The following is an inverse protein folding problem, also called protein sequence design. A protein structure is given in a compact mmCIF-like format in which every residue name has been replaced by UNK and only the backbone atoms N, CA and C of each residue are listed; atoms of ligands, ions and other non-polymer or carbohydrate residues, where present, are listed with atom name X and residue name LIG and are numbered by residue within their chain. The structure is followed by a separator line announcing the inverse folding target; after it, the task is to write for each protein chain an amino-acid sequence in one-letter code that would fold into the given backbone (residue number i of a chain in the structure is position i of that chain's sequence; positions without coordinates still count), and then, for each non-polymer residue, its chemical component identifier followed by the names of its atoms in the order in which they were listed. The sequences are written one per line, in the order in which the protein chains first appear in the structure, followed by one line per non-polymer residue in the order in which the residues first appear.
data_IF_902677185477
#
_entry.id   IF_902677185477
#
_cell.length_a   1.000
_cell.length_b   1.000
_cell.length_c   1.000
_cell.angle_alpha   90.00
_cell.angle_beta   90.00
_cell.angle_gamma   90.00
#
_symmetry.space_group_name_H-M   'P 1'
#
loop_
_entity.id
_entity.type
_entity.pdbx_description
1 polymer ?
#
# COMPACT_ATOMS: atom_id res chain seq x y z
N UNK A 1 -61.03 4.39 -80.83
CA UNK A 1 -59.87 3.72 -80.60
C UNK A 1 -59.84 3.64 -79.15
N UNK A 2 -59.49 2.25 -78.66
CA UNK A 2 -59.88 1.51 -77.34
C UNK A 2 -58.35 1.53 -77.14
N UNK A 3 -57.69 1.81 -76.30
CA UNK A 3 -56.38 1.93 -75.20
C UNK A 3 -56.77 0.58 -74.31
N UNK A 4 -55.79 -0.23 -74.43
CA UNK A 4 -56.36 -1.72 -73.82
C UNK A 4 -55.21 -1.55 -72.28
N UNK A 5 -55.34 -1.80 -71.09
CA UNK A 5 -54.90 -1.03 -69.96
C UNK A 5 -53.75 -2.80 -69.38
N UNK A 6 -53.97 -3.90 -70.14
CA UNK A 6 -53.26 -4.55 -69.87
C UNK A 6 -51.91 -4.94 -69.48
N UNK A 7 -50.75 -4.36 -69.91
CA UNK A 7 -49.49 -3.57 -70.54
C UNK A 7 -48.88 -3.35 -69.03
N UNK A 8 -49.19 -3.27 -68.17
CA UNK A 8 -48.43 -2.39 -67.07
C UNK A 8 -48.43 -3.39 -65.85
N UNK A 9 -49.01 -4.46 -65.93
CA UNK A 9 -48.93 -5.33 -64.57
C UNK A 9 -48.46 -6.64 -64.88
N UNK A 10 -47.42 -6.67 -65.89
CA UNK A 10 -46.61 -7.69 -66.60
C UNK A 10 -45.09 -7.28 -65.70
N UNK A 11 -44.62 -6.05 -66.05
CA UNK A 11 -43.38 -5.90 -65.81
C UNK A 11 -42.65 -5.58 -64.25
N UNK A 12 -44.02 -5.69 -63.27
CA UNK A 12 -43.48 -5.76 -61.68
C UNK A 12 -43.35 -7.07 -61.13
N UNK A 13 -44.18 -8.10 -61.91
CA UNK A 13 -44.40 -9.46 -61.05
C UNK A 13 -42.61 -9.94 -60.56
N UNK A 14 -41.51 -9.46 -61.25
CA UNK A 14 -40.21 -10.01 -60.81
C UNK A 14 -39.71 -9.08 -59.15
N UNK A 15 -39.86 -8.21 -59.27
CA UNK A 15 -39.96 -7.15 -57.87
C UNK A 15 -40.59 -7.56 -56.93
N UNK A 16 -41.86 -8.23 -57.05
CA UNK A 16 -42.84 -8.30 -55.87
C UNK A 16 -42.38 -10.07 -55.02
N UNK A 17 -42.19 -11.08 -56.15
CA UNK A 17 -41.63 -12.13 -55.38
C UNK A 17 -40.44 -12.22 -54.78
N UNK A 18 -39.36 -11.18 -55.40
CA UNK A 18 -37.83 -11.48 -54.74
C UNK A 18 -37.24 -10.35 -53.55
N UNK A 19 -38.42 -9.03 -53.84
CA UNK A 19 -38.16 -8.01 -52.93
C UNK A 19 -37.69 -9.04 -51.19
N UNK A 20 -38.86 -10.05 -50.90
CA UNK A 20 -38.57 -10.47 -49.18
C UNK A 20 -37.35 -11.43 -49.37
N UNK A 21 -36.84 -11.92 -50.42
CA UNK A 21 -36.17 -12.39 -50.68
C UNK A 21 -34.29 -11.80 -50.64
N UNK A 22 -34.28 -10.64 -51.56
CA UNK A 22 -33.31 -10.09 -51.52
C UNK A 22 -32.97 -8.78 -50.03
N UNK A 23 -34.12 -8.58 -49.46
CA UNK A 23 -33.97 -7.92 -47.89
C UNK A 23 -33.94 -9.51 -47.36
N UNK A 24 -34.18 -10.37 -46.86
CA UNK A 24 -33.75 -11.25 -46.08
C UNK A 24 -32.50 -11.80 -46.15
N UNK A 25 -31.89 -11.77 -47.40
CA UNK A 25 -30.09 -12.07 -47.90
C UNK A 25 -29.38 -10.92 -46.89
N UNK A 26 -29.79 -9.22 -47.31
CA UNK A 26 -29.00 -8.00 -47.33
C UNK A 26 -29.45 -8.09 -45.23
N UNK A 27 -30.28 -8.66 -44.73
CA UNK A 27 -30.61 -8.78 -43.48
C UNK A 27 -29.57 -9.71 -42.52
N UNK A 28 -28.99 -10.46 -43.03
CA UNK A 28 -28.80 -12.12 -42.53
C UNK A 28 -27.16 -11.72 -43.51
N UNK A 29 -26.65 -10.93 -44.39
CA UNK A 29 -25.20 -10.51 -44.43
C UNK A 29 -24.75 -9.00 -43.46
N UNK A 30 -25.67 -8.59 -43.10
CA UNK A 30 -25.66 -7.45 -42.10
C UNK A 30 -25.27 -7.93 -40.72
N UNK A 31 -26.37 -9.13 -40.39
CA UNK A 31 -26.09 -9.72 -39.07
C UNK A 31 -24.57 -10.03 -38.98
N UNK A 32 -24.55 -11.28 -40.03
CA UNK A 32 -23.05 -11.83 -40.31
C UNK A 32 -21.75 -10.56 -40.35
N UNK A 33 -21.71 -9.47 -40.77
CA UNK A 33 -21.05 -8.39 -40.77
C UNK A 33 -20.59 -7.86 -39.03
N UNK A 34 -22.01 -7.78 -38.98
CA UNK A 34 -21.88 -7.09 -36.98
C UNK A 34 -21.06 -8.30 -36.62
N UNK A 35 -21.55 -9.85 -36.35
CA UNK A 35 -20.40 -10.80 -35.82
C UNK A 35 -19.39 -11.00 -35.98
N UNK A 36 -18.67 -10.69 -37.40
CA UNK A 36 -17.47 -10.67 -37.88
C UNK A 36 -17.03 -9.22 -37.68
N UNK A 37 -17.27 -8.24 -37.37
CA UNK A 37 -16.79 -6.82 -36.29
C UNK A 37 -16.91 -7.55 -35.00
N UNK A 38 -17.53 -7.82 -34.49
CA UNK A 38 -17.62 -8.31 -32.95
C UNK A 38 -17.38 -9.36 -32.54
N UNK A 39 -16.55 -10.63 -33.12
CA UNK A 39 -15.09 -11.30 -33.10
C UNK A 39 -13.83 -10.43 -33.89
N UNK A 40 -13.50 -9.69 -33.19
CA UNK A 40 -12.08 -9.36 -33.23
C UNK A 40 -11.22 -10.01 -32.71
N UNK A 41 -10.96 -10.86 -32.45
CA UNK A 41 -9.85 -11.70 -32.10
C UNK A 41 -9.44 -11.04 -31.60
N UNK A 42 -8.93 -10.34 -30.53
CA UNK A 42 -7.37 -9.29 -30.09
C UNK A 42 -6.39 -10.22 -30.11
N UNK A 43 -5.59 -10.19 -31.02
CA UNK A 43 -4.14 -10.97 -31.43
C UNK A 43 -3.25 -10.94 -29.77
N UNK A 44 -3.45 -12.52 -29.53
CA UNK A 44 -3.09 -12.85 -28.55
C UNK A 44 -1.36 -12.74 -28.46
N UNK A 45 -0.82 -11.57 -28.19
CA UNK A 45 0.41 -11.09 -28.55
C UNK A 45 0.92 -12.65 -27.33
N UNK A 46 1.80 -13.35 -28.05
CA UNK A 46 2.91 -14.62 -27.01
C UNK A 46 3.42 -13.51 -25.77
N UNK A 47 3.19 -13.68 -24.86
CA UNK A 47 3.58 -13.21 -23.53
C UNK A 47 4.69 -13.28 -23.21
N UNK A 48 5.71 -12.38 -23.28
CA UNK A 48 7.06 -12.17 -23.58
C UNK A 48 7.62 -13.00 -22.16
N UNK A 49 8.56 -13.77 -21.70
CA UNK A 49 9.24 -14.05 -20.84
C UNK A 49 10.12 -13.11 -20.58
N UNK A 50 9.74 -12.41 -19.25
CA UNK A 50 10.83 -11.18 -18.44
C UNK A 50 11.64 -11.97 -17.18
N UNK A 51 13.38 -12.06 -16.87
CA UNK A 51 13.53 -12.18 -15.16
C UNK A 51 13.38 -11.00 -14.81
N UNK A 52 12.59 -10.81 -13.15
CA UNK A 52 12.59 -9.64 -12.31
C UNK A 52 13.22 -10.20 -10.81
N UNK A 53 14.40 -9.32 -10.93
CA UNK A 53 14.84 -9.73 -9.49
C UNK A 53 14.40 -9.09 -7.76
N UNK A 54 14.45 -9.77 -7.00
CA UNK A 54 14.03 -9.47 -5.58
C UNK A 54 15.23 -9.83 -4.48
N UNK A 55 14.51 -9.39 -3.46
CA UNK A 55 15.40 -9.89 -2.22
C UNK A 55 14.33 -10.62 -1.42
N UNK A 56 14.59 -11.16 0.01
CA UNK A 56 14.39 -11.95 0.99
C UNK A 56 13.29 -10.61 2.14
N UNK A 57 12.69 -10.31 2.35
CA UNK A 57 12.26 -8.98 2.74
C UNK A 57 10.98 -9.24 3.32
N UNK A 58 10.26 -10.39 4.57
CA UNK A 58 9.20 -10.02 5.09
C UNK A 58 8.54 -8.91 5.22
N UNK A 59 7.54 -8.88 4.95
CA UNK A 59 6.53 -9.12 5.28
C UNK A 59 5.83 -8.93 3.50
N UNK A 60 7.00 -8.06 3.00
CA UNK A 60 6.69 -7.75 1.20
C UNK A 60 7.16 -8.62 0.28
N UNK A 61 8.61 -9.38 0.19
CA UNK A 61 8.79 -10.30 -0.60
C UNK A 61 9.49 -11.23 0.14
N UNK A 62 9.78 -12.78 -0.55
CA UNK A 62 10.27 -13.56 0.03
C UNK A 62 9.91 -15.05 -0.65
N UNK A 63 11.14 -15.95 -1.31
CA UNK A 63 11.02 -17.18 -1.79
C UNK A 63 10.26 -18.14 -0.78
N UNK A 64 10.13 -18.13 -0.08
CA UNK A 64 9.02 -18.64 1.43
C UNK A 64 7.64 -18.10 1.87
N UNK A 65 7.52 -17.26 1.34
CA UNK A 65 6.32 -16.33 1.85
C UNK A 65 5.22 -17.15 0.44
N UNK A 66 3.58 -17.04 0.68
CA UNK A 66 2.68 -17.39 0.04
C UNK A 66 2.98 -16.31 -1.29
N UNK A 67 2.82 -17.23 -2.70
CA UNK A 67 3.02 -16.43 -4.32
C UNK A 67 4.24 -15.50 -4.11
N UNK A 68 5.22 -15.69 -3.36
CA UNK A 68 6.55 -14.64 -2.93
C UNK A 68 6.32 -13.84 -2.27
N UNK A 69 5.13 -13.62 -1.38
CA UNK A 69 4.89 -12.05 -0.87
C UNK A 69 3.97 -11.03 -1.55
N UNK A 70 2.70 -10.18 -0.83
CA UNK A 70 2.20 -9.29 -1.78
C UNK A 70 2.80 -8.13 -2.77
N UNK A 71 4.25 -8.12 -2.26
CA UNK A 71 4.97 -6.76 -3.57
C UNK A 71 5.01 -7.51 -4.49
N UNK A 72 5.66 -9.05 -4.32
CA UNK A 72 5.39 -9.97 -5.48
C UNK A 72 4.57 -10.08 -6.34
N UNK A 73 2.78 -10.83 -5.67
CA UNK A 73 2.06 -10.79 -6.29
C UNK A 73 1.33 -9.56 -7.00
N UNK A 74 2.01 -8.32 -6.34
CA UNK A 74 1.48 -6.60 -7.16
C UNK A 74 2.09 -6.28 -8.08
N UNK A 75 3.96 -7.14 -8.25
CA UNK A 75 4.60 -6.44 -9.44
C UNK A 75 4.46 -7.65 -10.48
N UNK A 76 3.95 -9.04 -10.00
CA UNK A 76 4.14 -10.19 -11.61
C UNK A 76 2.40 -9.78 -11.69
N UNK A 77 1.64 -9.30 -11.43
CA UNK A 77 -0.11 -8.98 -11.64
C UNK A 77 0.19 -8.04 -12.66
N UNK A 78 0.87 -6.91 -12.66
CA UNK A 78 1.16 -5.76 -12.70
C UNK A 78 1.93 -5.51 -14.50
N UNK A 79 2.89 -6.32 -14.35
CA UNK A 79 3.97 -7.20 -15.69
C UNK A 79 2.90 -7.85 -16.34
N UNK A 80 2.51 -9.10 -15.70
CA UNK A 80 1.09 -10.12 -16.42
C UNK A 80 0.23 -9.29 -17.19
N UNK A 81 -0.70 -8.27 -16.99
CA UNK A 81 -1.30 -6.92 -17.60
C UNK A 81 -0.53 -6.50 -18.23
N UNK A 82 0.69 -6.13 -18.31
CA UNK A 82 1.75 -5.50 -19.36
C UNK A 82 1.58 -6.20 -20.37
N UNK A 83 1.36 -7.74 -20.91
CA UNK A 83 1.33 -8.72 -21.82
C UNK A 83 2.96 -9.67 -21.89
N UNK A 84 3.57 -9.36 -20.40
CA UNK A 84 5.02 -10.00 -19.95
C UNK A 84 4.57 -12.12 -19.34
N UNK A 85 5.69 -12.45 -18.99
CA UNK A 85 5.52 -13.51 -18.55
C UNK A 85 6.29 -13.27 -17.84
N UNK A 86 6.25 -12.55 -16.08
CA UNK A 86 7.74 -12.29 -15.41
C UNK A 86 7.96 -13.85 -14.52
N UNK A 87 9.23 -13.90 -14.16
CA UNK A 87 9.84 -15.43 -13.55
C UNK A 87 10.31 -14.46 -12.36
N UNK A 88 10.47 -14.44 -11.46
CA UNK A 88 10.84 -13.87 -10.25
C UNK A 88 12.48 -14.77 -9.97
N UNK A 89 13.76 -13.84 -9.60
CA UNK A 89 14.61 -14.44 -8.93
C UNK A 89 14.74 -13.76 -7.60
N UNK A 90 14.97 -14.27 -6.32
CA UNK A 90 15.33 -14.08 -5.37
C UNK A 90 16.44 -14.45 -4.88
N UNK A 91 17.68 -13.41 -4.24
CA UNK A 91 18.81 -13.33 -4.18
C UNK A 91 18.96 -13.02 -2.19
N UNK A 92 20.27 -13.99 -2.00
CA UNK A 92 20.40 -13.62 -0.46
C UNK A 92 20.88 -12.05 -0.50
N UNK A 93 20.99 -11.24 -1.10
CA UNK A 93 22.09 -9.80 -0.59
C UNK A 93 20.98 -8.75 -1.92
N UNK A 94 20.55 -7.46 -1.75
CA UNK A 94 20.36 -6.57 -2.37
C UNK A 94 21.48 -6.27 -3.12
N UNK A 95 22.70 -6.26 -3.01
CA UNK A 95 23.99 -6.22 -3.62
C UNK A 95 24.09 -6.93 -4.96
N UNK A 96 23.53 -8.55 -4.89
CA UNK A 96 23.29 -8.81 -5.86
C UNK A 96 22.18 -8.68 -6.96
N UNK A 97 21.14 -8.26 -6.09
CA UNK A 97 20.00 -8.00 -6.87
C UNK A 97 20.14 -6.52 -7.96
N UNK A 98 20.73 -5.86 -7.08
CA UNK A 98 20.93 -4.72 -7.87
C UNK A 98 22.33 -4.91 -9.43
N UNK A 99 22.99 -5.72 -8.91
CA UNK A 99 24.33 -6.34 -10.12
C UNK A 99 23.68 -7.03 -11.14
N UNK A 100 22.74 -7.74 -10.94
CA UNK A 100 21.53 -8.79 -11.88
C UNK A 100 21.13 -7.24 -12.21
N UNK A 101 20.83 -6.20 -12.22
CA UNK A 101 19.99 -5.28 -12.45
C UNK A 101 20.89 -4.64 -13.71
N UNK A 102 21.95 -4.13 -13.39
CA UNK A 102 22.99 -3.26 -13.73
C UNK A 102 23.81 -4.25 -14.70
N UNK A 103 23.77 -5.70 -14.92
CA UNK A 103 24.44 -6.09 -15.92
C UNK A 103 23.34 -7.03 -16.91
N UNK A 104 22.08 -6.68 -16.61
CA UNK A 104 21.12 -6.66 -17.45
C UNK A 104 20.36 -8.15 -17.94
N UNK A 105 20.79 -8.73 -16.69
CA UNK A 105 20.76 -10.51 -15.90
C UNK A 105 19.09 -10.70 -16.21
N UNK A 106 18.63 -9.51 -15.06
CA UNK A 106 17.16 -9.30 -15.47
C UNK A 106 16.76 -8.01 -15.41
N UNK A 107 15.42 -7.51 -16.17
CA UNK A 107 14.53 -6.51 -16.35
C UNK A 107 14.47 -5.24 -15.42
N UNK A 108 14.06 -5.75 -14.16
CA UNK A 108 14.19 -4.80 -13.50
C UNK A 108 13.99 -5.63 -11.96
N UNK A 109 14.02 -4.66 -10.45
CA UNK A 109 14.09 -5.04 -9.60
C UNK A 109 13.29 -4.61 -8.59
N UNK A 110 12.58 -5.01 -7.60
CA UNK A 110 11.57 -4.96 -6.57
C UNK A 110 11.29 -5.38 -5.12
N UNK A 111 10.77 -5.02 -4.39
CA UNK A 111 10.52 -3.63 -3.89
C UNK A 111 11.88 -2.56 -3.30
N UNK A 112 12.24 -1.68 -3.38
CA UNK A 112 12.82 -1.34 -3.07
C UNK A 112 13.05 0.81 -2.66
N UNK A 113 13.12 1.40 -1.82
CA UNK A 113 13.38 2.64 -1.60
C UNK A 113 14.09 3.32 -2.66
N UNK A 114 13.40 4.62 -2.84
CA UNK A 114 13.67 5.42 -4.41
C UNK A 114 14.04 6.42 -3.41
N UNK A 115 15.86 6.25 -3.28
CA UNK A 115 16.81 6.70 -2.69
C UNK A 115 17.39 8.10 -4.18
N UNK A 116 17.87 8.89 -3.90
CA UNK A 116 18.62 9.62 -4.91
C UNK A 116 19.92 9.12 -5.38
N UNK A 117 20.44 8.54 -5.13
CA UNK A 117 21.43 7.73 -5.43
C UNK A 117 20.91 6.47 -6.70
N UNK A 118 19.31 5.79 -6.24
CA UNK A 118 18.63 5.40 -7.25
C UNK A 118 18.30 5.66 -8.49
N UNK A 119 17.83 6.75 -8.07
CA UNK A 119 17.07 7.67 -9.20
C UNK A 119 18.07 8.22 -10.40
N UNK A 120 19.34 8.41 -9.79
CA UNK A 120 20.34 8.51 -10.50
C UNK A 120 20.61 7.38 -11.48
N UNK A 121 20.42 6.28 -10.78
CA UNK A 121 21.15 5.21 -11.96
C UNK A 121 19.82 4.67 -12.73
N UNK A 122 18.43 4.81 -11.93
CA UNK A 122 17.61 3.79 -12.20
C UNK A 122 16.55 4.60 -12.81
N UNK A 123 15.46 3.98 -13.52
CA UNK A 123 13.94 4.64 -13.67
C UNK A 123 12.86 3.80 -12.82
N UNK A 124 12.19 4.49 -12.03
CA UNK A 124 11.33 3.87 -10.81
C UNK A 124 10.22 3.98 -11.29
N UNK A 125 9.22 2.89 -11.13
CA UNK A 125 7.61 3.19 -11.32
C UNK A 125 6.91 4.28 -10.38
N UNK A 126 5.91 4.59 -10.41
CA UNK A 126 5.10 5.10 -9.51
C UNK A 126 5.30 4.27 -7.93
N UNK A 127 4.77 4.83 -7.07
CA UNK A 127 4.55 4.01 -6.17
C UNK A 127 3.92 2.82 -5.51
N UNK A 128 4.89 2.01 -5.24
CA UNK A 128 3.92 0.56 -5.46
C UNK A 128 2.88 0.64 -3.82
N UNK A 129 3.59 1.18 -2.70
CA UNK A 129 2.85 1.17 -1.51
C UNK A 129 4.01 2.55 -1.02
N UNK A 130 3.34 2.98 0.34
CA UNK A 130 3.82 3.58 1.15
C UNK A 130 4.45 2.94 2.36
N UNK A 131 5.85 3.25 2.91
CA UNK A 131 6.77 2.18 3.60
C UNK A 131 7.19 2.92 4.48
N UNK A 132 6.63 2.74 6.09
CA UNK A 132 7.12 3.28 7.13
C UNK A 132 8.71 2.29 7.69
N UNK A 133 10.19 3.54 7.89
CA UNK A 133 10.66 3.48 8.83
C UNK A 133 10.77 3.76 9.92
N UNK A 134 11.35 3.37 11.28
CA UNK A 134 11.40 3.34 12.51
C UNK A 134 12.99 2.67 12.83
N UNK A 135 13.03 3.30 14.39
CA UNK A 135 14.09 3.17 15.26
C UNK A 135 14.01 1.80 16.36
N UNK A 136 13.90 0.84 15.65
CA UNK A 136 14.06 -0.59 16.89
C UNK A 136 14.75 -0.16 18.06
N UNK A 137 15.05 -0.53 19.19
CA UNK A 137 15.24 -0.48 20.21
C UNK A 137 15.20 -1.80 21.39
N UNK A 138 16.03 -2.21 22.42
CA UNK A 138 15.80 -3.22 23.12
C UNK A 138 15.16 -2.68 24.84
N UNK A 139 14.06 -2.96 24.66
CA UNK A 139 13.04 -2.10 26.05
C UNK A 139 13.42 -2.47 27.64
N UNK A 140 14.44 -3.78 27.75
CA UNK A 140 14.94 -4.02 28.92
C UNK A 140 16.38 -3.20 29.16
N UNK A 141 17.09 -2.02 27.98
CA UNK A 141 17.86 -1.51 28.11
C UNK A 141 17.12 0.25 27.98
N UNK A 142 16.00 0.58 28.16
CA UNK A 142 15.27 1.33 28.03
C UNK A 142 15.18 2.28 26.61
N UNK A 143 13.80 3.11 26.67
CA UNK A 143 13.10 3.99 25.29
C UNK A 143 14.58 4.77 25.25
N UNK A 144 15.37 4.78 24.44
CA UNK A 144 16.70 6.14 23.95
C UNK A 144 15.57 7.36 23.73
N UNK A 145 16.41 8.43 24.53
CA UNK A 145 15.93 9.60 23.99
C UNK A 145 16.55 10.62 22.99
N UNK A 146 16.01 10.72 22.21
CA UNK A 146 16.78 11.23 20.75
C UNK A 146 16.22 12.64 20.53
N UNK A 147 16.20 13.60 20.69
CA UNK A 147 15.62 15.03 19.92
C UNK A 147 16.13 16.00 19.68
N UNK A 148 17.86 15.42 19.27
CA UNK A 148 18.93 16.15 18.53
C UNK A 148 20.15 15.24 17.53
N UNK A 149 20.22 15.41 16.59
CA UNK A 149 20.88 14.54 15.86
C UNK A 149 22.53 14.51 16.83
N UNK A 150 22.68 15.23 18.20
CA UNK A 150 23.68 14.73 18.69
C UNK A 150 23.60 13.59 19.57
N UNK A 151 22.35 13.19 20.03
CA UNK A 151 21.53 12.44 20.89
C UNK A 151 21.71 11.17 20.02
N UNK A 152 20.84 11.41 18.67
CA UNK A 152 21.42 10.17 18.02
C UNK A 152 22.80 9.73 17.29
N UNK A 153 23.98 10.73 17.12
CA UNK A 153 25.28 10.17 16.82
C UNK A 153 25.57 9.65 17.55
N UNK A 154 25.35 9.79 19.46
CA UNK A 154 26.00 9.59 20.73
C UNK A 154 25.58 7.76 20.55
N UNK A 155 24.15 7.25 20.11
CA UNK A 155 23.86 5.68 20.03
C UNK A 155 24.54 5.14 19.23
N UNK A 156 24.76 3.96 18.87
CA UNK A 156 24.84 2.76 18.09
C UNK A 156 24.10 2.23 17.36
N UNK A 157 23.81 3.19 16.27
CA UNK A 157 22.56 3.30 15.44
C UNK A 157 23.32 1.70 14.57
N UNK A 158 22.48 0.65 14.24
CA UNK A 158 22.44 -0.85 13.24
C UNK A 158 21.49 -0.30 12.49
N UNK A 159 21.89 -1.03 11.25
CA UNK A 159 21.07 -0.69 9.80
C UNK A 159 21.14 -2.07 9.33
N UNK A 160 20.75 -2.54 7.80
CA UNK A 160 21.08 -3.51 7.53
C UNK A 160 21.84 -3.05 5.64
N UNK A 161 22.58 -4.20 5.20
CA UNK A 161 23.48 -3.71 4.22
C UNK A 161 22.58 -3.65 3.18
N UNK A 162 22.74 -2.95 2.21
CA UNK A 162 21.74 -2.46 0.54
C UNK A 162 20.84 -1.64 1.20
N UNK A 163 20.72 -1.53 2.69
CA UNK A 163 19.41 -0.59 2.40
C UNK A 163 19.99 1.06 2.60
N UNK A 164 19.11 1.92 2.14
CA UNK A 164 19.16 3.13 1.96
C UNK A 164 18.30 3.77 3.02
N UNK A 165 18.62 4.57 3.76
CA UNK A 165 17.52 5.46 5.03
C UNK A 165 17.40 6.63 4.22
N UNK A 166 16.39 6.91 5.46
CA UNK A 166 16.32 8.97 5.12
C UNK A 166 17.30 10.05 5.59
N UNK A 167 17.53 10.57 4.99
CA UNK A 167 18.40 12.31 4.76
C UNK A 167 19.09 12.50 6.11
N UNK A 168 18.14 12.53 7.30
CA UNK A 168 17.74 12.82 8.33
C UNK A 168 18.87 11.79 9.33
N UNK A 169 18.64 10.55 9.32
CA UNK A 169 19.02 9.56 9.77
C UNK A 169 20.49 9.09 9.23
N UNK A 170 20.95 9.29 8.04
CA UNK A 170 21.82 8.84 7.05
C UNK A 170 23.53 10.14 7.58
N UNK A 171 22.85 11.49 7.72
CA UNK A 171 22.98 12.53 7.83
C UNK A 171 23.63 12.99 9.61
N UNK A 172 22.53 12.37 10.37
CA UNK A 172 22.89 12.69 11.84
C UNK A 172 23.87 11.02 12.05
N UNK A 173 24.14 9.64 11.19
CA UNK A 173 25.27 8.63 11.74
C UNK A 173 25.35 8.15 10.34
N UNK A 174 26.53 8.75 10.10
CA UNK A 174 26.80 7.87 8.34
C UNK A 174 28.21 7.27 8.91
N UNK A 175 28.31 6.58 10.12
CA UNK A 175 29.06 5.85 10.28
C UNK A 175 28.34 4.23 10.93
N UNK A 176 26.80 4.40 10.87
CA UNK A 176 25.82 3.15 11.21
C UNK A 176 26.59 1.75 10.79
N UNK A 177 26.23 0.97 11.82
CA UNK A 177 26.68 -0.39 11.66
C UNK A 177 25.59 -1.60 11.14
N UNK A 178 26.38 -2.09 9.86
CA UNK A 178 25.54 -2.68 8.91
C UNK A 178 25.39 -4.16 8.89
N UNK A 179 24.54 -4.77 8.96
CA UNK A 179 24.17 -6.21 9.85
C UNK A 179 23.46 -6.72 7.96
N UNK A 180 23.70 -8.29 7.84
CA UNK A 180 23.55 -9.17 6.58
C UNK A 180 21.86 -9.35 6.27
N UNK A 181 21.62 -9.06 7.44
CA UNK A 181 20.24 -9.32 7.49
C UNK A 181 19.04 -8.85 9.01
N UNK A 182 18.33 -7.89 9.17
CA UNK A 182 17.22 -7.73 9.84
C UNK A 182 17.12 -8.57 11.20
N UNK A 183 17.40 -9.71 11.13
CA UNK A 183 17.55 -10.55 12.69
C UNK A 183 18.97 -10.58 12.78
N UNK A 184 19.71 -10.23 11.97
CA UNK A 184 21.17 -10.14 13.11
C UNK A 184 21.35 -9.27 13.60
N UNK A 185 20.40 -7.64 12.69
CA UNK A 185 20.56 -6.43 13.41
C UNK A 185 19.63 -6.55 14.96
N UNK A 186 18.51 -7.45 14.81
CA UNK A 186 18.13 -7.59 16.67
C UNK A 186 18.68 -8.49 17.20
N UNK A 187 19.22 -9.49 16.89
CA UNK A 187 20.77 -10.09 17.22
C UNK A 187 21.53 -9.22 18.22
N UNK A 188 22.20 -8.44 17.19
CA UNK A 188 22.98 -6.99 17.45
C UNK A 188 22.36 -6.39 19.29
N UNK A 189 20.99 -5.52 18.90
CA UNK A 189 20.45 -5.13 19.90
C UNK A 189 20.31 -6.17 21.69
N UNK A 190 19.86 -7.12 21.29
CA UNK A 190 19.67 -8.29 22.16
C UNK A 190 21.35 -8.36 22.74
N UNK A 191 22.03 -8.81 22.34
CA UNK A 191 23.51 -9.01 22.67
C UNK A 191 24.35 -7.20 23.18
N UNK A 192 23.54 -6.39 23.14
CA UNK A 192 23.82 -5.18 23.58
C UNK A 192 24.89 -4.21 22.65
N UNK A 193 25.17 -5.04 20.81
CA UNK A 193 26.28 -3.97 20.39
C UNK A 193 25.91 -3.12 19.60
N UNK A 194 24.54 -2.51 19.72
CA UNK A 194 23.89 -1.78 19.21
C UNK A 194 22.78 -1.29 20.22
N UNK A 195 22.57 0.43 20.30
CA UNK A 195 21.23 0.54 20.61
C UNK A 195 19.80 0.42 19.83
N UNK A 196 20.03 1.51 18.86
CA UNK A 196 18.94 1.18 17.75
C UNK A 196 19.25 0.32 16.73
N UNK A 197 18.33 -0.58 15.96
CA UNK A 197 18.08 -0.59 14.15
C UNK A 197 17.25 -0.02 13.84
N UNK A 198 18.12 0.47 12.49
CA UNK A 198 16.88 1.14 11.18
C UNK A 198 16.50 -0.11 10.45
N UNK A 199 14.96 0.18 10.57
CA UNK A 199 14.28 -0.76 9.83
C UNK A 199 12.69 -0.32 9.21
N UNK A 200 12.62 -0.97 8.21
CA UNK A 200 10.80 -0.81 7.96
C UNK A 200 10.12 -1.40 8.80
N UNK A 201 8.90 -1.05 9.58
CA UNK A 201 7.70 -1.12 10.86
C UNK A 201 7.22 -2.66 10.82
N UNK A 202 6.92 -2.92 9.54
CA UNK A 202 6.28 -3.81 9.67
C UNK A 202 7.29 -5.05 8.97
N UNK A 203 8.27 -4.67 8.35
CA UNK A 203 9.54 -5.57 8.37
C UNK A 203 10.27 -6.28 9.62
N UNK A 204 10.27 -4.92 10.68
CA UNK A 204 11.10 -5.42 11.74
C UNK A 204 10.42 -5.86 12.62
N UNK A 205 8.72 -5.72 12.34
CA UNK A 205 7.64 -6.69 12.90
C UNK A 205 7.74 -8.15 12.39
N UNK A 206 7.69 -8.33 11.45
CA UNK A 206 8.25 -10.11 10.95
C UNK A 206 9.49 -10.39 11.51
N UNK A 207 10.24 -10.07 11.25
CA UNK A 207 11.73 -10.32 11.90
C UNK A 207 11.74 -10.73 13.25
N UNK A 208 10.93 -9.86 14.26
CA UNK A 208 10.91 -10.17 15.44
C UNK A 208 10.18 -11.87 15.42
N UNK A 209 8.97 -11.97 14.50
CA UNK A 209 8.53 -13.26 14.93
C UNK A 209 9.71 -14.81 14.19
N UNK A 210 11.05 -14.70 13.70
CA UNK A 210 11.79 -15.41 13.59
C UNK A 210 11.89 -16.56 14.44
N UNK A 211 11.95 -17.54 14.29
CA UNK A 211 12.22 -18.11 15.57
C UNK A 211 13.91 -18.52 15.82
N UNK A 212 14.13 -18.39 14.64
CA UNK A 212 16.02 -17.89 14.76
C UNK A 212 16.19 -17.01 15.65
N UNK A 213 15.59 -16.15 16.01
CA UNK A 213 15.52 -14.86 17.03
C UNK A 213 15.27 -15.16 18.66
N UNK A 214 15.95 -15.71 18.89
CA UNK A 214 16.00 -16.31 20.73
C UNK A 214 16.00 -14.69 21.52
N UNK A 215 15.07 -14.48 21.27
CA UNK A 215 14.30 -13.40 22.01
C UNK A 215 12.51 -12.76 21.82
N UNK A 216 11.87 -12.73 22.89
CA UNK A 216 10.77 -12.58 23.03
C UNK A 216 10.09 -11.03 22.12
N UNK A 217 9.16 -11.15 21.01
CA UNK A 217 9.02 -10.06 20.17
C UNK A 217 8.40 -8.66 21.57
N UNK A 218 8.12 -8.78 22.83
CA UNK A 218 7.70 -8.16 23.37
C UNK A 218 8.47 -7.31 24.10
N UNK A 219 9.90 -8.12 23.54
CA UNK A 219 11.08 -7.57 24.48
C UNK A 219 11.14 -6.08 23.55
N UNK A 220 11.21 -5.97 22.34
CA UNK A 220 11.54 -4.78 21.49
C UNK A 220 10.21 -3.44 21.71
N UNK A 221 10.82 -2.49 21.26
CA UNK A 221 9.80 -1.07 21.13
C UNK A 221 10.43 -0.62 20.00
N UNK A 222 9.99 0.33 19.59
CA UNK A 222 10.57 1.36 18.18
C UNK A 222 10.48 3.22 18.94
N UNK A 223 11.03 3.39 18.42
CA UNK A 223 10.47 5.09 18.76
C UNK A 223 9.66 5.62 18.36
N UNK A 224 8.74 6.11 18.54
CA UNK A 224 7.47 6.79 18.52
C UNK A 224 7.69 8.13 17.61
N UNK A 225 6.66 8.78 17.75
CA UNK A 225 6.46 10.16 16.77
C UNK A 225 6.56 10.93 15.26
N UNK A 226 6.50 11.57 14.71
CA UNK A 226 6.44 12.17 13.90
C UNK A 226 7.93 12.66 13.60
N UNK A 227 9.29 12.60 14.44
CA UNK A 227 10.44 13.10 14.59
C UNK A 227 10.96 12.92 13.15
N UNK A 228 11.48 13.40 12.20
CA UNK A 228 12.46 12.93 11.29
C UNK A 228 13.75 12.67 11.44
N UNK A 229 14.35 12.65 12.68
CA UNK A 229 15.25 11.90 13.16
C UNK A 229 15.32 10.49 13.12
N UNK A 230 13.80 10.11 13.79
CA UNK A 230 13.75 8.44 14.03
C UNK A 230 12.63 7.90 13.45
N UNK A 231 11.66 8.73 12.75
CA UNK A 231 11.19 7.95 11.85
C UNK A 231 10.99 8.70 10.20
N UNK A 232 10.64 7.55 9.03
CA UNK A 232 10.31 8.62 7.76
C UNK A 232 8.98 7.85 6.88
N UNK A 233 8.41 8.26 6.15
CA UNK A 233 7.84 7.49 5.74
C UNK A 233 8.25 7.93 3.58
N UNK A 234 8.80 6.59 3.49
CA UNK A 234 9.41 6.77 1.91
C UNK A 234 8.32 5.72 1.40
N UNK A 235 7.98 5.86 0.01
CA UNK A 235 7.83 4.79 -1.17
C UNK A 235 9.20 3.58 -2.03
N UNK A 236 8.12 2.37 -1.77
CA UNK A 236 8.15 1.36 -2.26
C UNK A 236 8.39 1.17 -3.84
N UNK A 237 9.00 0.98 -4.67
CA UNK A 237 9.33 0.84 -5.92
C UNK A 237 9.34 -0.15 -7.11
N UNK A 238 9.00 -0.31 -7.86
CA UNK A 238 9.77 -1.28 -9.32
C UNK A 238 10.32 -0.35 -9.61
N UNK A 239 11.64 -0.99 -10.48
CA UNK A 239 13.28 -0.16 -10.77
C UNK A 239 13.47 -1.05 -11.84
N UNK A 240 13.92 -0.11 -13.03
CA UNK A 240 14.69 -0.76 -14.07
C UNK A 240 15.71 -0.02 -14.53
N UNK A 241 16.48 -0.32 -15.49
CA UNK A 241 17.78 0.20 -16.11
C UNK A 241 17.41 1.68 -16.99
N UNK A 242 18.20 2.73 -16.52
CA UNK A 242 17.63 3.87 -17.27
C UNK A 242 18.21 3.98 -18.94
N UNK A 243 17.05 2.95 -19.98
CA UNK A 243 17.10 2.98 -21.25
C UNK A 243 15.74 3.07 -22.31
N UNK A 244 15.34 3.73 -23.07
CA UNK A 244 14.67 3.59 -23.66
C UNK A 244 13.53 2.94 -24.25
N UNK A 245 13.87 1.43 -23.48
CA UNK A 245 13.27 0.17 -23.70
C UNK A 245 12.48 0.40 -22.17
N UNK A 246 13.64 0.56 -21.10
CA UNK A 246 12.63 0.43 -19.69
C UNK A 246 11.41 1.37 -19.72
N UNK A 247 12.25 2.84 -20.08
CA UNK A 247 10.94 3.86 -20.46
C UNK A 247 9.58 3.38 -20.99
N UNK A 248 9.88 2.35 -21.90
CA UNK A 248 8.46 2.47 -22.57
C UNK A 248 7.72 1.28 -21.80
N UNK A 249 8.17 0.66 -21.17
CA UNK A 249 7.69 -0.75 -20.28
C UNK A 249 7.33 0.15 -18.83
N UNK A 250 8.10 0.99 -18.57
CA UNK A 250 7.57 1.86 -16.92
C UNK A 250 6.37 2.49 -17.04
N UNK A 251 6.39 3.31 -18.70
CA UNK A 251 5.04 3.75 -18.87
C UNK A 251 3.72 3.42 -18.53
N UNK A 252 3.55 2.10 -19.64
CA UNK A 252 2.81 0.67 -19.42
C UNK A 252 2.57 0.47 -18.24
N UNK A 253 3.33 -0.06 -17.89
CA UNK A 253 3.71 -0.62 -15.79
C UNK A 253 2.90 0.66 -14.91
N UNK A 254 3.10 2.46 -15.03
CA UNK A 254 2.51 2.71 -14.07
C UNK A 254 0.93 2.85 -14.25
N UNK A 255 0.84 2.62 -15.83
CA UNK A 255 -0.40 2.77 -16.03
C UNK A 255 -1.50 1.74 -15.75
N UNK A 256 -1.44 0.66 -15.95
CA UNK A 256 -1.58 -0.73 -15.26
C UNK A 256 -1.43 -1.01 -13.69
N UNK A 257 -0.47 0.00 -13.34
CA UNK A 257 -0.69 0.13 -11.70
C UNK A 257 -1.97 1.09 -11.53
N UNK A 258 -1.93 1.78 -11.76
CA UNK A 258 -3.22 3.24 -11.89
C UNK A 258 -4.56 2.59 -12.02
N UNK A 259 -4.95 1.59 -12.61
CA UNK A 259 -5.77 0.84 -13.19
C UNK A 259 -5.85 -0.39 -11.75
N UNK A 260 -5.13 -1.05 -11.64
CA UNK A 260 -5.37 -1.95 -10.25
C UNK A 260 -5.84 -1.40 -9.09
N UNK A 261 -5.05 0.08 -8.80
CA UNK A 261 -5.43 0.58 -7.27
C UNK A 261 -6.86 1.36 -7.36
N UNK A 262 -7.78 0.75 -8.44
CA UNK A 262 -9.15 0.97 -8.32
C UNK A 262 -10.15 -0.29 -7.81
N UNK A 263 -8.97 -1.52 -8.43
CA UNK A 263 -9.43 -2.74 -8.08
C UNK A 263 -9.43 -3.45 -6.68
N UNK A 264 -10.67 -4.01 -5.91
CA UNK A 264 -10.57 -5.33 -5.13
C UNK A 264 -9.42 -5.68 -5.00
N UNK A 265 -8.85 -6.70 -6.19
CA UNK A 265 -7.84 -7.41 -5.95
C UNK A 265 -6.36 -6.31 -5.66
N UNK A 266 -6.52 -5.30 -5.71
CA UNK A 266 -5.51 -4.00 -5.49
C UNK A 266 -5.32 -4.21 -3.91
N UNK A 267 -6.47 -3.81 -3.40
CA UNK A 267 -6.70 -4.06 -1.52
C UNK A 267 -6.68 -5.05 -1.46
N UNK A 268 -6.89 -6.26 -1.56
CA UNK A 268 -6.38 -7.77 -1.19
C UNK A 268 -5.20 -7.92 -0.82
N UNK A 269 -4.17 -7.81 -1.66
CA UNK A 269 -3.26 -7.75 -2.26
C UNK A 269 -2.46 -6.54 -0.65
N UNK A 270 -2.49 -5.59 -0.99
CA UNK A 270 -1.98 -4.43 0.11
C UNK A 270 -2.52 -4.48 1.26
N UNK A 271 -3.59 -5.11 1.96
CA UNK A 271 -4.68 -5.35 2.80
C UNK A 271 -3.60 -6.07 4.38
N UNK A 272 -3.00 -6.82 4.08
CA UNK A 272 -1.84 -7.08 4.79
C UNK A 272 -0.42 -6.87 5.20
N UNK A 273 -0.28 -5.57 4.11
CA UNK A 273 0.61 -4.41 4.11
C UNK A 273 0.10 -3.59 4.71
N UNK A 274 -1.30 -2.95 5.45
CA UNK A 274 -1.37 -1.61 5.83
C UNK A 274 -1.44 -1.91 7.35
N UNK A 275 -0.84 -1.14 7.92
CA UNK A 275 -0.99 -0.46 9.57
C UNK A 275 -2.24 -1.00 9.71
N UNK A 276 -2.67 -1.31 11.03
CA UNK A 276 -3.75 -1.14 11.28
C UNK A 276 -4.36 0.33 11.82
N UNK A 277 -3.41 1.16 11.40
CA UNK A 277 -3.76 2.91 11.21
C UNK A 277 -4.65 3.26 10.05
N UNK A 278 -4.65 2.21 9.01
CA UNK A 278 -5.34 2.58 7.69
C UNK A 278 -6.39 2.69 7.54
N UNK A 279 -7.25 2.10 7.96
CA UNK A 279 -8.77 1.78 7.61
C UNK A 279 -9.20 3.52 7.81
N UNK A 280 -10.08 3.72 6.50
CA UNK A 280 -10.47 5.17 5.86
C UNK A 280 -12.20 5.00 6.89
N UNK A 281 -12.29 5.49 7.85
CA UNK A 281 -13.22 5.85 8.49
C UNK A 281 -14.31 7.03 8.37
N UNK A 282 -15.73 6.72 8.37
CA UNK A 282 -16.36 8.06 7.92
C UNK A 282 -16.72 8.57 9.03
N UNK A 283 -16.55 9.92 9.23
CA UNK A 283 -16.68 10.80 10.66
C UNK A 283 -18.79 11.09 10.21
N UNK A 284 -18.98 10.81 11.67
CA UNK A 284 -20.39 11.48 11.74
C UNK A 284 -20.20 12.14 13.23
N UNK A 285 -21.44 12.96 13.13
CA UNK A 285 -21.47 14.12 14.13
C UNK A 285 -22.32 13.37 15.33
N UNK A 286 -21.44 14.14 16.60
CA UNK A 286 -21.67 13.40 17.64
C UNK A 286 -22.24 14.80 18.66
N UNK A 287 -22.57 16.33 18.40
CA UNK A 287 -22.96 16.61 18.78
C UNK A 287 -24.10 17.25 18.43
N UNK A 288 -24.52 18.18 19.34
CA UNK A 288 -26.03 18.74 18.76
C UNK A 288 -26.15 19.68 17.26
N UNK A 289 -24.68 20.22 16.96
CA UNK A 289 -24.73 21.19 16.02
C UNK A 289 -25.08 20.57 14.60
N UNK A 290 -24.70 19.28 14.74
CA UNK A 290 -24.70 18.24 13.17
C UNK A 290 -24.01 18.20 12.17
N UNK A 291 -22.28 18.91 12.82
CA UNK A 291 -21.29 19.15 12.51
C UNK A 291 -20.18 17.81 13.02
N UNK A 292 -19.08 17.47 12.43
CA UNK A 292 -18.25 16.53 12.98
C UNK A 292 -17.47 17.83 13.80
N UNK A 293 -16.93 17.33 15.28
CA UNK A 293 -16.30 18.00 15.68
C UNK A 293 -14.83 17.32 15.81
N UNK A 294 -13.83 18.29 15.55
CA UNK A 294 -12.57 17.79 15.22
C UNK A 294 -11.93 18.64 16.27
N UNK A 295 -11.01 17.75 16.95
CA UNK A 295 -10.27 18.33 18.34
C UNK A 295 -9.37 17.94 18.59
N UNK A 296 -8.40 19.08 19.81
CA UNK A 296 -7.36 18.85 20.10
C UNK A 296 -7.12 17.48 21.30
N UNK A 297 -6.02 17.33 21.23
CA UNK A 297 -5.27 16.57 22.29
C UNK A 297 -5.84 16.56 23.51
N UNK A 298 -6.73 17.57 23.88
CA UNK A 298 -7.03 18.26 25.28
C UNK A 298 -8.52 17.99 25.07
N UNK A 299 -9.65 17.75 24.03
CA UNK A 299 -10.68 17.51 23.65
C UNK A 299 -11.27 18.67 23.57
N UNK A 300 -10.70 19.91 23.48
CA UNK A 300 -11.09 21.39 22.95
C UNK A 300 -11.41 21.05 21.22
N UNK A 301 -12.75 21.69 21.49
CA UNK A 301 -13.19 21.95 19.32
C UNK A 301 -12.20 22.60 18.73
N UNK A 302 -11.38 22.44 17.93
CA UNK A 302 -9.86 23.38 16.82
C UNK A 302 -11.45 23.63 15.71
N UNK A 303 -12.07 22.77 15.23
CA UNK A 303 -12.78 22.97 13.62
C UNK A 303 -13.98 22.06 13.66
N UNK A 304 -14.62 22.78 12.98
CA UNK A 304 -15.87 21.49 12.67
C UNK A 304 -16.23 21.43 11.40
N UNK A 305 -15.78 19.86 10.96
CA UNK A 305 -16.03 19.27 9.42
C UNK A 305 -17.60 18.88 9.18
N UNK A 306 -18.00 19.00 8.09
CA UNK A 306 -19.48 18.36 7.05
C UNK A 306 -19.36 17.20 7.44
N UNK A 307 -20.71 16.39 7.87
CA UNK A 307 -21.14 14.92 7.66
C UNK A 307 -20.81 14.33 6.52
N UNK A 308 -19.78 12.94 6.92
CA UNK A 308 -19.27 12.35 5.52
C UNK A 308 -17.79 12.63 5.86
N UNK A 309 -16.98 13.38 6.42
CA UNK A 309 -15.76 13.24 6.30
C UNK A 309 -15.10 12.57 6.08
N UNK A 310 -14.44 12.25 5.91
CA UNK A 310 -13.12 10.80 5.67
C UNK A 310 -12.05 10.93 6.67
N UNK A 311 -11.94 10.05 7.41
CA UNK A 311 -10.32 10.23 7.95
C UNK A 311 -9.58 9.06 8.10
N UNK A 312 -8.29 8.76 8.29
CA UNK A 312 -7.88 7.40 8.63
C UNK A 312 -7.68 7.59 10.09
N UNK A 313 -7.59 6.08 11.06
CA UNK A 313 -7.54 6.07 12.69
C UNK A 313 -6.29 6.19 12.41
N UNK A 314 -5.11 7.12 13.20
CA UNK A 314 -3.75 6.98 12.97
C UNK A 314 -3.24 6.16 14.26
N UNK A 315 -4.19 5.79 15.67
CA UNK A 315 -4.28 4.61 16.48
C UNK A 315 -5.39 4.45 16.76
N UNK A 316 -5.43 2.94 17.25
CA UNK A 316 -7.06 2.73 18.23
C UNK A 316 -6.34 3.22 19.48
N UNK A 317 -7.56 3.88 20.13
CA UNK A 317 -6.83 3.92 21.72
C UNK A 317 -6.63 3.12 23.05
N UNK A 318 -5.72 3.07 23.78
CA UNK A 318 -5.79 1.88 24.54
C UNK A 318 -7.02 1.24 25.28
N UNK A 319 -7.99 2.15 25.53
CA UNK A 319 -9.05 1.74 26.49
C UNK A 319 -10.01 0.59 24.99
N UNK A 320 -9.76 1.11 23.91
CA UNK A 320 -10.56 -0.08 23.17
C UNK A 320 -9.48 -1.56 22.61
N UNK A 321 -8.13 -1.16 23.05
CA UNK A 321 -7.05 -2.35 22.35
C UNK A 321 -7.06 -3.64 24.07
N UNK A 322 -7.49 -2.88 25.51
CA UNK A 322 -7.33 -3.52 26.66
C UNK A 322 -8.21 -4.34 26.62
N UNK A 323 -9.07 -3.83 26.31
CA UNK A 323 -10.80 -4.72 26.38
C UNK A 323 -10.69 -5.77 25.82
N UNK A 324 -10.04 -6.03 24.56
CA UNK A 324 -10.01 -7.77 24.01
C UNK A 324 -9.34 -8.88 25.12
N UNK A 325 -8.37 -8.22 25.74
CA UNK A 325 -7.86 -8.99 27.19
C UNK A 325 -8.71 -9.38 27.83
N UNK A 326 -9.63 -9.75 28.23
CA UNK A 326 -10.18 -10.48 29.36
C UNK A 326 -10.05 -10.23 30.80
N UNK A 327 -10.21 -9.08 31.01
CA UNK A 327 -10.38 -8.04 32.65
C UNK A 327 -11.67 -7.80 33.12
N UNK A 328 -12.74 -8.28 33.45
CA UNK A 328 -13.90 -8.41 34.02
C UNK A 328 -13.41 -6.76 34.60
N UNK A 329 -14.14 -5.65 34.71
CA UNK A 329 -13.89 -4.57 35.90
C UNK A 329 -14.33 -5.01 37.32
N UNK A 330 -13.95 -5.40 38.23
CA UNK A 330 -14.31 -5.96 39.61
C UNK A 330 -14.78 -5.09 40.05
N UNK A 331 -15.96 -4.72 40.59
CA UNK A 331 -16.53 -3.77 41.42
C UNK A 331 -16.51 -3.67 42.69
N UNK A 332 -15.21 -3.37 43.38
CA UNK A 332 -15.62 -2.73 45.08
C UNK A 332 -14.70 -2.37 45.52
N UNK A 333 -14.42 -0.42 45.84
CA UNK A 333 -14.17 0.17 47.01
C UNK A 333 -14.01 1.51 46.78
N UNK A 334 -14.59 2.42 46.59
CA UNK A 334 -14.93 3.21 48.05
C UNK A 334 -14.73 4.27 48.28
N UNK A 335 -15.09 5.60 47.72
CA UNK A 335 -14.48 6.75 47.87
C UNK A 335 -15.82 7.87 47.44
N UNK A 336 -16.53 8.01 48.35
CA UNK A 336 -17.91 8.86 48.11
C UNK A 336 -17.59 10.38 47.33
N UNK A 337 -18.37 10.64 46.29
CA UNK A 337 -18.03 11.65 45.40
C UNK A 337 -19.86 11.98 44.59
N UNK A 338 -20.81 12.63 45.11
CA UNK A 338 -21.60 12.68 43.83
C UNK A 338 -20.95 14.11 43.30
N UNK A 339 -20.52 14.16 41.47
CA UNK A 339 -21.92 14.98 40.86
C UNK A 339 -22.04 14.17 39.40
N UNK A 340 -23.18 14.60 38.73
CA UNK A 340 -23.64 14.65 37.32
C UNK A 340 -22.62 15.06 36.44
N UNK A 341 -21.61 14.13 35.54
CA UNK A 341 -20.91 14.49 34.60
C UNK A 341 -20.97 13.42 33.28
N UNK A 342 -20.92 14.58 32.33
CA UNK A 342 -20.74 13.08 31.15
C UNK A 342 -19.62 12.31 31.50
N UNK A 343 -20.14 10.93 30.96
CA UNK A 343 -19.31 9.84 30.33
C UNK A 343 -18.28 10.27 29.40
N UNK A 344 -17.02 9.95 29.84
CA UNK A 344 -15.92 10.46 29.48
C UNK A 344 -15.83 10.30 27.88
N UNK A 345 -15.39 11.38 27.30
CA UNK A 345 -15.21 11.09 25.97
C UNK A 345 -14.05 10.34 25.64
N UNK A 346 -13.95 9.30 24.54
CA UNK A 346 -12.51 8.65 24.32
C UNK A 346 -12.41 9.37 23.13
N UNK A 347 -11.07 10.11 23.06
CA UNK A 347 -10.36 10.55 21.90
C UNK A 347 -9.74 9.82 20.82
N UNK A 348 -9.73 10.14 19.34
CA UNK A 348 -9.36 9.15 19.14
C UNK A 348 -8.38 9.76 17.64
N UNK A 349 -6.78 10.08 17.61
CA UNK A 349 -6.21 10.19 16.46
C UNK A 349 -6.77 10.14 14.91
N UNK A 350 -6.76 10.63 14.05
CA UNK A 350 -7.29 10.98 12.75
C UNK A 350 -6.67 11.70 12.16
N UNK A 351 -5.90 11.26 10.69
CA UNK A 351 -5.97 12.14 10.11
C UNK A 351 -6.43 12.37 8.86
N UNK A 352 -7.53 13.20 8.60
CA UNK A 352 -8.81 14.04 7.63
C UNK A 352 -8.30 13.47 6.19
N UNK A 353 -9.04 13.02 5.75
CA UNK A 353 -8.23 12.41 4.03
C UNK A 353 -9.38 13.06 2.97
N UNK A 354 -10.32 14.05 3.49
CA UNK A 354 -10.94 14.99 2.57
C UNK A 354 -11.32 16.25 3.07
N UNK A 355 -11.73 17.25 2.30
CA UNK A 355 -12.67 18.83 2.70
C UNK A 355 -11.82 19.92 3.43
N UNK A 356 -11.54 20.71 4.21
CA UNK A 356 -11.37 21.79 4.75
C UNK A 356 -10.21 21.77 5.60
N UNK A 357 -10.12 20.35 6.17
CA UNK A 357 -9.38 19.59 7.12
C UNK A 357 -8.21 18.46 7.03
N UNK A 358 -8.56 18.58 5.65
CA UNK A 358 -7.68 17.40 4.68
C UNK A 358 -6.06 17.63 5.21
N UNK A 359 -5.56 16.50 5.01
CA UNK A 359 -4.33 16.48 5.88
C UNK A 359 -3.71 16.72 6.90
N UNK A 360 -4.92 17.00 7.63
CA UNK A 360 -4.33 17.47 9.05
C UNK A 360 -4.72 16.31 10.19
N UNK A 361 -3.52 16.08 11.08
CA UNK A 361 -4.06 15.26 12.20
C UNK A 361 -4.98 16.04 13.49
N UNK A 362 -6.31 15.44 13.67
CA UNK A 362 -6.56 16.01 14.62
C UNK A 362 -7.37 14.82 15.94
N UNK A 363 -8.33 14.96 16.58
CA UNK A 363 -8.86 14.05 17.48
C UNK A 363 -10.33 14.15 17.19
N UNK A 364 -11.00 13.11 17.34
CA UNK A 364 -12.53 12.87 17.31
C UNK A 364 -12.74 12.12 18.13
N UNK A 365 -14.03 12.37 18.50
CA UNK A 365 -14.74 11.43 19.47
C UNK A 365 -14.87 10.17 18.84
N UNK A 366 -14.62 8.78 19.51
CA UNK A 366 -14.71 7.77 19.09
C UNK A 366 -15.79 7.12 18.50
N UNK A 367 -17.19 7.77 19.23
CA UNK A 367 -18.47 7.37 18.98
C UNK A 367 -19.14 8.14 17.36
N UNK A 368 -17.99 9.06 17.28
CA UNK A 368 -18.21 9.92 15.76
C UNK A 368 -17.63 8.76 14.29
N UNK A 369 -16.92 7.52 14.77
CA UNK A 369 -16.14 6.97 13.46
C UNK A 369 -17.21 5.86 12.93
N UNK A 370 -18.02 6.16 12.02
CA UNK A 370 -18.11 5.02 11.36
C UNK A 370 -17.32 4.28 10.61
N UNK A 371 -17.18 2.74 10.84
CA UNK A 371 -16.62 2.56 10.15
C UNK A 371 -17.34 1.78 8.86
N UNK A 372 -17.01 1.85 8.05
CA UNK A 372 -17.55 1.34 6.55
C UNK A 372 -17.83 0.09 6.63
N UNK A 373 -19.52 0.24 6.86
CA UNK A 373 -20.05 -1.86 6.71
C UNK A 373 -19.49 -2.40 5.20
N UNK A 374 -18.49 -3.70 5.82
CA UNK A 374 -18.67 -4.12 4.28
C UNK A 374 -19.91 -4.54 3.80
N UNK A 375 -19.57 -3.95 2.55
CA UNK A 375 -20.79 -4.16 1.57
C UNK A 375 -21.29 -5.66 1.82
N UNK A 376 -22.64 -6.04 1.26
CA UNK A 376 -23.36 -7.14 1.43
C UNK A 376 -23.12 -8.30 0.51
#
# INVERSE_FOLDING_TARGET
MTRNPRRASTLLRPLRVWGPVVALIATVLAAAAIVAVGVRASPISPSRPVLVSSGDWAPFVGADLPAGGPMTELVVEVLTRCGYRPEVRYASSWALTEEQLGSGASIGMFPLVGSESRRDRFLLSDRLIDFEYVLFYDRREGEPRVSSAADLSALRVGGVAGYDYWDELESAVPGMVRFDSTVQGFRALVDGRIDVLAEGLLSGQAALTDPSLAADAGDFGYLRGDDPLVHSVEGLYFMMPNTPEAATVMRQFNRVLAQMRQSEEYEEIVAELEPAATQEVTLTPTGASGLVELLDEKGDVLLLAPRGTRARVIRWPDAFVDTAGGATPSRAAGGAGTPGGTAGRILVPVKVTNGPAQGRALYVDARALLLTPEGP
#
